data_IF_756200614763
#
_entry.id   IF_756200614763
#
_cell.length_a   1.000
_cell.length_b   1.000
_cell.length_c   1.000
_cell.angle_alpha   90.00
_cell.angle_beta   90.00
_cell.angle_gamma   90.00
#
_symmetry.space_group_name_H-M   'P 1'
#
loop_
_entity.id
_entity.type
_entity.pdbx_description
1 polymer ?
#
# COMPACT_ATOMS: atom_id res chain seq x y z
N UNK A 1 4.47 -18.98 -29.76
CA UNK A 1 5.78 -19.70 -29.70
C UNK A 1 6.61 -18.23 -30.54
N UNK A 2 6.41 -18.10 -31.55
CA UNK A 2 7.53 -17.49 -32.11
C UNK A 2 7.38 -15.78 -32.32
N UNK A 3 6.21 -15.44 -31.25
CA UNK A 3 6.10 -13.93 -30.68
C UNK A 3 7.01 -12.94 -29.78
N UNK A 4 7.13 -14.37 -28.78
CA UNK A 4 8.31 -13.95 -27.66
C UNK A 4 9.89 -13.94 -28.39
N UNK A 5 9.94 -14.87 -29.79
CA UNK A 5 11.43 -14.92 -29.90
C UNK A 5 11.74 -13.46 -30.90
N UNK A 6 10.97 -13.24 -30.80
CA UNK A 6 11.25 -11.56 -31.31
C UNK A 6 12.08 -10.37 -30.83
N UNK A 7 11.73 -10.51 -29.29
CA UNK A 7 12.56 -9.61 -28.21
C UNK A 7 14.16 -10.46 -28.10
N UNK A 8 15.16 -8.87 -28.37
CA UNK A 8 16.65 -9.30 -27.74
C UNK A 8 16.87 -8.52 -26.32
N UNK A 9 15.78 -7.66 -26.08
CA UNK A 9 15.96 -7.06 -24.34
C UNK A 9 14.32 -7.80 -23.91
N UNK A 10 14.28 -7.44 -23.10
CA UNK A 10 13.10 -7.68 -21.56
C UNK A 10 13.78 -6.89 -20.57
N UNK A 11 12.59 -6.00 -20.17
CA UNK A 11 12.66 -5.44 -19.08
C UNK A 11 11.48 -6.00 -17.89
N UNK A 12 11.51 -6.29 -17.09
CA UNK A 12 10.28 -6.17 -15.92
C UNK A 12 10.69 -5.34 -14.83
N UNK A 13 10.02 -4.35 -15.05
CA UNK A 13 9.68 -3.76 -13.92
C UNK A 13 8.84 -4.61 -12.47
N UNK A 14 8.89 -4.11 -11.18
CA UNK A 14 8.62 -4.45 -10.32
C UNK A 14 8.56 -6.16 -10.32
N UNK A 15 9.90 -6.31 -10.60
CA UNK A 15 10.70 -8.12 -10.73
C UNK A 15 10.52 -8.90 -9.50
N UNK A 16 10.24 -8.71 -8.31
CA UNK A 16 10.11 -9.00 -7.21
C UNK A 16 8.28 -10.02 -7.36
N UNK A 17 7.67 -9.36 -8.37
CA UNK A 17 6.35 -10.49 -8.61
C UNK A 17 6.59 -11.58 -9.54
N UNK A 18 7.58 -11.57 -9.89
CA UNK A 18 8.23 -12.58 -11.43
C UNK A 18 7.98 -14.35 -10.53
N UNK A 19 7.76 -14.39 -9.37
CA UNK A 19 7.86 -15.14 -8.77
C UNK A 19 6.34 -15.99 -9.09
N UNK A 20 5.35 -15.15 -9.26
CA UNK A 20 4.17 -16.24 -10.24
C UNK A 20 4.78 -16.68 -11.62
N UNK A 21 3.98 -18.00 -11.51
CA UNK A 21 4.24 -18.79 -12.80
C UNK A 21 4.25 -18.29 -13.72
N UNK A 22 2.76 -17.24 -13.81
CA UNK A 22 2.41 -16.77 -15.14
C UNK A 22 3.71 -15.85 -16.26
N UNK A 23 4.53 -15.23 -15.33
CA UNK A 23 5.60 -14.16 -15.49
C UNK A 23 6.85 -14.90 -15.58
N UNK A 24 6.87 -15.89 -14.39
CA UNK A 24 7.99 -17.13 -15.04
C UNK A 24 8.11 -17.39 -16.45
N UNK A 25 6.70 -18.05 -16.65
CA UNK A 25 6.16 -18.68 -18.17
C UNK A 25 6.70 -17.95 -19.36
N UNK A 26 6.29 -16.51 -19.46
CA UNK A 26 6.37 -15.29 -20.50
C UNK A 26 7.95 -15.15 -20.13
N UNK A 27 8.49 -14.99 -19.13
CA UNK A 27 10.03 -15.04 -19.55
C UNK A 27 11.13 -16.04 -19.85
N UNK A 28 10.89 -17.26 -19.87
CA UNK A 28 11.11 -18.48 -19.84
C UNK A 28 10.67 -18.21 -21.45
N UNK A 29 9.40 -18.00 -22.30
CA UNK A 29 9.17 -18.03 -23.45
C UNK A 29 10.32 -17.21 -24.66
N UNK A 30 10.56 -16.25 -24.31
CA UNK A 30 11.74 -14.80 -24.30
C UNK A 30 13.05 -15.83 -24.36
N UNK A 31 13.03 -16.67 -25.34
CA UNK A 31 14.51 -17.65 -25.10
C UNK A 31 15.59 -16.71 -25.98
N UNK A 32 15.25 -15.62 -27.05
CA UNK A 32 16.21 -15.25 -27.52
C UNK A 32 16.71 -13.49 -27.10
N UNK A 33 16.35 -13.55 -25.70
CA UNK A 33 16.14 -11.90 -25.18
C UNK A 33 17.96 -12.07 -24.70
N UNK A 34 18.62 -11.81 -25.16
CA UNK A 34 19.71 -11.84 -24.79
C UNK A 34 20.16 -11.00 -23.81
N UNK A 35 19.48 -9.46 -23.50
CA UNK A 35 19.55 -9.20 -22.94
C UNK A 35 18.22 -8.70 -21.72
N UNK A 36 18.37 -9.02 -20.32
CA UNK A 36 17.40 -9.42 -19.20
C UNK A 36 17.38 -8.26 -18.16
N UNK A 37 16.54 -7.50 -18.06
CA UNK A 37 17.04 -6.56 -16.49
C UNK A 37 15.65 -6.52 -15.77
N UNK A 38 15.88 -6.49 -14.48
CA UNK A 38 14.79 -6.41 -13.51
C UNK A 38 14.68 -5.31 -12.65
N UNK A 39 13.61 -4.53 -12.46
CA UNK A 39 14.02 -3.71 -11.52
C UNK A 39 12.99 -3.81 -10.28
N UNK A 40 13.28 -3.21 -8.87
CA UNK A 40 12.76 -3.50 -8.04
C UNK A 40 13.18 -2.77 -6.88
N UNK A 41 12.22 -2.04 -5.99
CA UNK A 41 12.27 -1.14 -4.77
C UNK A 41 12.67 -2.62 -3.56
N UNK A 42 11.52 -3.27 -3.83
CA UNK A 42 11.68 -4.75 -2.91
C UNK A 42 11.75 -6.06 -2.94
N UNK A 43 13.21 -6.57 -2.09
CA UNK A 43 12.95 -8.10 -1.91
C UNK A 43 12.73 -8.19 -0.96
N UNK A 44 12.20 -9.32 -1.28
CA UNK A 44 11.11 -10.16 0.14
C UNK A 44 12.00 -10.97 1.03
N UNK A 45 13.76 -10.78 0.92
CA UNK A 45 14.21 -11.34 1.38
C UNK A 45 14.25 -12.78 1.51
N UNK A 46 13.34 -13.92 0.91
CA UNK A 46 13.10 -14.93 0.59
C UNK A 46 14.34 -15.28 -0.40
N UNK A 47 15.16 -16.70 0.50
CA UNK A 47 16.40 -16.80 -0.51
C UNK A 47 15.76 -17.86 -1.72
N UNK A 48 14.60 -18.71 -1.92
CA UNK A 48 13.94 -18.91 -2.92
C UNK A 48 13.76 -18.06 -3.94
N UNK A 49 13.22 -16.57 -3.92
CA UNK A 49 12.71 -16.25 -4.43
C UNK A 49 14.15 -15.44 -4.77
N UNK A 50 15.14 -14.91 -4.30
CA UNK A 50 16.38 -14.40 -4.93
C UNK A 50 16.61 -15.26 -6.00
N UNK A 51 16.93 -16.62 -5.70
CA UNK A 51 17.51 -17.71 -6.50
C UNK A 51 16.34 -17.74 -8.03
N UNK A 52 15.49 -17.81 -7.65
CA UNK A 52 13.88 -17.32 -9.19
C UNK A 52 14.53 -15.97 -10.00
N UNK A 53 14.61 -15.12 -9.48
CA UNK A 53 15.15 -13.93 -10.40
C UNK A 53 16.35 -13.78 -10.40
N UNK A 54 17.62 -14.33 -9.47
CA UNK A 54 18.92 -14.45 -10.04
C UNK A 54 18.74 -15.18 -11.57
N UNK A 55 17.68 -16.32 -11.67
CA UNK A 55 18.12 -16.86 -12.89
C UNK A 55 16.66 -16.76 -13.60
N UNK A 56 16.26 -15.53 -13.66
CA UNK A 56 15.11 -15.07 -14.72
C UNK A 56 16.42 -13.87 -15.38
N UNK A 57 16.86 -12.94 -14.05
CA UNK A 57 17.77 -11.66 -14.61
C UNK A 57 19.01 -11.37 -14.32
N UNK A 58 19.92 -12.55 -13.65
CA UNK A 58 21.11 -12.44 -13.06
C UNK A 58 21.34 -11.93 -12.13
N UNK A 59 22.99 -11.15 -11.97
CA UNK A 59 23.22 -10.88 -10.45
C UNK A 59 22.53 -9.88 -9.95
N UNK A 60 21.58 -9.66 -8.67
CA UNK A 60 21.35 -8.58 -8.22
C UNK A 60 22.19 -7.41 -7.71
N UNK A 61 21.90 -6.48 -7.79
CA UNK A 61 22.66 -5.13 -8.06
C UNK A 61 22.10 -3.99 -6.96
N UNK A 62 22.29 -3.54 -6.05
CA UNK A 62 22.00 -2.47 -5.52
C UNK A 62 22.41 -1.11 -5.72
N UNK A 63 21.86 -0.61 -6.42
CA UNK A 63 21.62 1.02 -6.97
C UNK A 63 21.66 2.33 -5.65
N UNK A 64 20.95 1.84 -5.49
CA UNK A 64 21.04 2.75 -3.70
C UNK A 64 20.44 2.17 -2.81
N UNK A 65 20.07 3.15 -1.57
CA UNK A 65 19.28 2.67 -0.60
C UNK A 65 18.02 4.08 -0.22
N UNK A 66 17.59 3.65 0.17
CA UNK A 66 16.48 4.13 0.73
C UNK A 66 16.88 5.71 1.55
N UNK A 67 17.80 5.73 2.26
CA UNK A 67 18.62 6.38 3.49
C UNK A 67 19.33 7.55 2.24
N UNK A 68 20.10 7.08 1.15
CA UNK A 68 20.96 7.58 0.46
C UNK A 68 19.76 8.69 0.18
N UNK A 69 18.76 8.09 -0.54
CA UNK A 69 18.16 9.10 -1.87
C UNK A 69 16.70 9.88 -0.37
N UNK A 70 17.04 9.91 1.06
CA UNK A 70 16.60 10.71 2.05
C UNK A 70 17.29 11.71 2.03
N UNK A 71 18.78 11.43 2.08
CA UNK A 71 19.71 12.45 2.69
C UNK A 71 20.25 13.25 1.30
N UNK A 72 19.99 12.87 0.50
CA UNK A 72 20.18 13.68 -0.57
C UNK A 72 18.70 14.45 -1.35
N UNK A 73 17.82 14.44 -0.56
CA UNK A 73 16.90 15.28 -0.82
C UNK A 73 15.59 14.63 -1.56
N UNK A 74 16.30 13.38 -2.29
CA UNK A 74 15.29 12.59 -3.43
C UNK A 74 14.13 12.06 -2.92
N UNK A 75 13.94 12.13 -1.80
CA UNK A 75 13.08 11.09 -1.37
C UNK A 75 12.32 11.47 -0.22
N UNK A 76 11.30 11.93 0.39
CA UNK A 76 10.55 12.57 1.32
C UNK A 76 11.19 11.72 2.47
N UNK A 77 11.25 12.51 3.53
CA UNK A 77 11.85 11.98 5.25
C UNK A 77 10.30 11.44 5.81
N UNK A 78 10.43 10.40 6.20
CA UNK A 78 9.93 9.77 6.94
C UNK A 78 9.49 9.68 8.60
N UNK A 79 8.72 9.91 9.07
CA UNK A 79 8.25 9.22 10.45
C UNK A 79 7.64 8.32 10.58
N UNK A 80 8.07 7.30 11.25
CA UNK A 80 7.09 6.20 11.43
C UNK A 80 6.47 6.27 13.21
N UNK A 81 5.30 6.77 13.48
CA UNK A 81 4.84 6.60 14.61
C UNK A 81 3.69 5.57 14.91
N UNK A 82 3.73 4.44 15.62
CA UNK A 82 3.31 3.15 15.93
C UNK A 82 2.39 3.22 17.68
N UNK A 83 0.92 3.55 17.42
CA UNK A 83 -0.03 4.19 18.14
C UNK A 83 -0.50 2.71 19.16
N UNK A 84 0.09 2.15 19.85
CA UNK A 84 -0.51 0.95 20.69
C UNK A 84 -1.89 1.08 21.93
N UNK A 85 -3.31 0.98 21.23
CA UNK A 85 -4.24 1.01 21.81
C UNK A 85 -4.91 -0.35 22.40
N UNK A 86 -4.42 -0.29 23.88
CA UNK A 86 -4.48 -1.06 25.07
C UNK A 86 -6.42 -1.24 25.25
N UNK A 87 -6.13 -2.45 25.35
CA UNK A 87 -7.51 -3.22 25.67
C UNK A 87 -7.56 -3.67 27.21
N UNK A 88 -8.64 -3.50 27.78
CA UNK A 88 -9.14 -4.24 29.23
C UNK A 88 -8.87 -5.71 29.19
N UNK A 89 -8.19 -5.98 30.64
CA UNK A 89 -8.10 -7.59 30.81
C UNK A 89 -8.89 -8.65 30.17
N UNK A 90 -9.99 -8.43 30.54
CA UNK A 90 -11.40 -9.27 30.11
C UNK A 90 -11.57 -9.57 28.44
N UNK A 91 -11.31 -8.26 28.04
CA UNK A 91 -11.57 -8.65 25.95
C UNK A 91 -10.38 -9.10 25.72
N UNK A 92 -8.84 -8.55 26.39
CA UNK A 92 -7.69 -9.63 25.99
C UNK A 92 -7.82 -11.21 25.88
N UNK A 93 -8.12 -11.76 27.42
CA UNK A 93 -8.73 -12.81 27.77
C UNK A 93 -9.89 -13.69 26.93
N UNK A 94 -10.94 -13.21 26.21
CA UNK A 94 -12.37 -13.18 25.63
C UNK A 94 -11.21 -13.86 24.07
N UNK A 95 -10.42 -12.75 23.92
CA UNK A 95 -9.80 -12.50 22.28
C UNK A 95 -8.60 -14.18 22.19
N UNK A 96 -8.01 -14.52 23.30
CA UNK A 96 -6.89 -15.97 23.31
C UNK A 96 -7.77 -16.93 23.16
N UNK A 97 -9.27 -16.91 22.66
CA UNK A 97 -9.54 -18.36 22.23
C UNK A 97 -9.96 -17.91 20.78
N UNK A 98 -10.14 -16.76 20.25
CA UNK A 98 -10.69 -16.78 19.00
C UNK A 98 -9.83 -16.82 18.11
N UNK A 99 -11.00 -17.07 16.29
CA UNK A 99 -10.01 -17.66 14.92
C UNK A 99 -9.17 -16.37 14.25
N UNK A 100 -8.24 -16.02 14.00
CA UNK A 100 -8.04 -14.43 13.40
C UNK A 100 -9.01 -13.93 12.42
N UNK A 101 -10.07 -14.37 12.07
CA UNK A 101 -10.98 -13.62 11.27
C UNK A 101 -11.93 -12.93 12.20
N UNK A 102 -12.11 -13.80 13.26
CA UNK A 102 -12.76 -12.97 14.66
C UNK A 102 -12.45 -11.96 15.06
N UNK A 103 -10.55 -11.88 15.17
CA UNK A 103 -9.92 -10.88 15.89
C UNK A 103 -10.16 -9.52 14.78
N UNK A 104 -9.78 -9.85 13.27
CA UNK A 104 -9.90 -8.78 12.49
C UNK A 104 -11.10 -8.13 12.52
N UNK A 105 -11.88 -9.12 12.56
CA UNK A 105 -13.41 -8.61 12.32
C UNK A 105 -13.70 -7.41 13.44
N UNK A 106 -13.75 -8.22 14.81
CA UNK A 106 -13.48 -6.87 16.11
C UNK A 106 -12.87 -5.63 15.90
N UNK A 107 -11.61 -6.02 15.02
CA UNK A 107 -10.58 -4.46 15.11
C UNK A 107 -10.97 -3.51 14.41
N UNK A 108 -11.89 -4.26 13.13
CA UNK A 108 -12.01 -3.47 12.58
C UNK A 108 -13.75 -2.61 12.41
N UNK A 109 -14.52 -3.36 13.11
CA UNK A 109 -15.60 -2.76 14.03
C UNK A 109 -15.62 -2.11 15.16
N UNK A 110 -14.83 -2.19 16.18
CA UNK A 110 -14.52 -1.43 17.05
C UNK A 110 -14.54 0.19 17.06
N UNK A 111 -15.88 0.26 17.71
CA UNK A 111 -16.26 2.02 17.52
C UNK A 111 -15.48 2.90 18.30
N UNK A 112 -14.94 2.18 19.63
CA UNK A 112 -14.11 3.16 20.13
C UNK A 112 -12.70 3.36 19.52
N UNK A 113 -12.04 2.37 18.43
CA UNK A 113 -10.67 2.33 18.04
C UNK A 113 -11.43 3.40 16.87
N UNK A 114 -12.47 3.24 16.14
CA UNK A 114 -12.76 3.92 15.20
C UNK A 114 -12.66 4.95 15.42
N UNK A 115 -13.28 5.79 16.43
CA UNK A 115 -13.77 7.15 17.13
C UNK A 115 -12.16 7.55 16.94
N UNK A 116 -11.40 6.89 17.49
CA UNK A 116 -10.26 7.45 17.72
C UNK A 116 -9.26 7.52 16.40
N UNK A 117 -9.39 6.53 15.63
CA UNK A 117 -8.95 6.91 14.10
C UNK A 117 -9.32 7.98 13.87
N UNK A 118 -10.70 8.37 13.65
CA UNK A 118 -11.33 9.70 13.37
C UNK A 118 -10.85 10.79 13.82
N UNK A 119 -10.93 11.14 14.97
CA UNK A 119 -10.07 12.16 15.40
C UNK A 119 -8.88 12.29 15.31
N UNK A 120 -7.98 11.08 15.70
CA UNK A 120 -6.65 11.26 15.10
C UNK A 120 -6.36 12.11 13.58
N UNK A 121 -7.63 11.55 12.49
CA UNK A 121 -6.82 11.85 11.38
C UNK A 121 -7.46 13.17 10.97
N UNK A 122 -8.68 13.78 12.20
CA UNK A 122 -8.60 15.36 11.50
C UNK A 122 -8.22 16.17 12.61
N UNK A 123 -7.40 15.72 13.34
CA UNK A 123 -6.31 16.55 13.80
C UNK A 123 -4.85 16.46 13.11
N UNK A 124 -4.76 15.64 12.23
CA UNK A 124 -3.57 15.95 11.19
C UNK A 124 -3.48 17.00 10.48
N UNK A 125 -2.56 17.81 10.20
CA UNK A 125 -2.54 18.86 9.33
C UNK A 125 -1.57 18.34 8.35
N UNK A 126 -2.54 18.86 6.84
CA UNK A 126 -2.12 18.55 5.83
C UNK A 126 -2.24 17.34 5.03
N UNK A 127 -2.10 17.02 3.54
CA UNK A 127 -3.65 16.36 3.12
C UNK A 127 -3.20 14.58 3.71
N UNK A 128 -4.42 13.92 4.24
CA UNK A 128 -3.88 12.89 4.79
C UNK A 128 -4.69 11.51 3.88
N UNK A 129 -3.74 10.28 4.13
CA UNK A 129 -4.58 9.12 3.58
C UNK A 129 -4.53 8.11 4.16
N UNK A 130 -5.96 7.63 4.33
CA UNK A 130 -6.14 6.48 5.43
C UNK A 130 -6.32 5.54 4.82
N UNK A 131 -5.71 4.24 4.78
CA UNK A 131 -6.01 3.31 4.04
C UNK A 131 -6.52 2.20 5.07
N UNK A 132 -7.84 1.17 4.46
CA UNK A 132 -8.59 0.04 4.86
C UNK A 132 -8.32 -1.12 4.53
N UNK A 133 -8.91 -2.49 4.75
CA UNK A 133 -8.83 -3.48 3.95
C UNK A 133 -10.38 -4.01 3.79
N UNK A 134 -11.02 -3.31 4.55
CA UNK A 134 -12.57 -4.04 4.14
C UNK A 134 -13.82 -3.03 4.05
N UNK A 135 -14.04 -3.24 2.62
CA UNK A 135 -14.82 -1.85 2.12
C UNK A 135 -16.20 -1.81 2.68
N UNK A 136 -17.09 -2.67 3.05
CA UNK A 136 -18.25 -2.50 3.77
C UNK A 136 -18.40 -2.41 5.07
N UNK A 137 -17.46 -3.31 5.62
CA UNK A 137 -17.25 -3.27 7.21
C UNK A 137 -16.51 -2.09 8.04
N UNK A 138 -15.25 -1.42 7.03
CA UNK A 138 -14.49 -0.71 7.84
C UNK A 138 -14.73 0.62 7.15
N UNK A 139 -14.30 0.49 5.57
CA UNK A 139 -13.81 1.79 4.66
C UNK A 139 -15.32 2.79 4.74
N UNK A 140 -16.40 2.42 4.35
CA UNK A 140 -17.60 3.23 4.42
C UNK A 140 -17.99 3.71 5.87
N UNK A 141 -18.02 2.75 7.26
CA UNK A 141 -18.41 3.66 8.29
C UNK A 141 -16.83 4.69 8.75
N UNK A 142 -16.00 4.59 8.01
CA UNK A 142 -14.52 5.57 8.16
C UNK A 142 -15.18 6.19 7.68
N UNK A 143 -14.63 6.38 7.00
CA UNK A 143 -15.50 7.22 5.51
C UNK A 143 -15.70 8.49 6.05
N UNK A 144 -17.63 7.92 6.68
CA UNK A 144 -18.67 8.58 6.96
C UNK A 144 -18.55 8.91 7.99
N UNK A 145 -17.69 8.72 8.79
CA UNK A 145 -17.48 8.80 10.42
C UNK A 145 -16.19 10.55 10.00
N UNK A 146 -15.42 10.19 9.72
CA UNK A 146 -14.50 11.33 9.02
C UNK A 146 -15.27 12.93 8.18
N UNK A 147 -16.33 11.75 7.24
CA UNK A 147 -16.97 12.84 6.79
C UNK A 147 -17.99 13.96 7.36
N UNK A 148 -18.66 13.25 8.38
CA UNK A 148 -19.77 13.46 9.10
C UNK A 148 -19.03 14.52 9.95
N UNK A 149 -17.83 14.49 10.55
CA UNK A 149 -16.63 15.79 11.38
C UNK A 149 -16.03 16.35 10.81
N UNK A 150 -15.81 16.36 9.53
CA UNK A 150 -14.61 16.92 8.96
C UNK A 150 -14.93 18.95 8.97
N UNK A 151 -14.31 19.39 9.02
CA UNK A 151 -14.23 20.99 9.15
C UNK A 151 -14.96 21.51 7.67
N UNK A 152 -15.80 22.44 7.79
CA UNK A 152 -16.40 23.17 6.96
C UNK A 152 -15.52 23.44 5.68
N UNK A 153 -15.55 22.70 4.08
CA UNK A 153 -14.88 23.46 3.40
C UNK A 153 -13.34 21.97 3.23
N UNK A 154 -13.23 21.02 3.98
CA UNK A 154 -12.45 20.47 4.11
C UNK A 154 -12.75 18.71 3.28
N UNK A 155 -12.10 18.62 2.52
CA UNK A 155 -12.68 17.60 1.46
C UNK A 155 -11.86 16.49 2.00
N UNK A 156 -13.28 15.13 1.43
CA UNK A 156 -12.75 14.33 2.12
C UNK A 156 -13.58 12.93 1.29
N UNK A 157 -12.50 12.50 0.28
CA UNK A 157 -12.91 11.32 -0.72
C UNK A 157 -12.89 9.88 0.11
N UNK A 158 -13.45 9.17 -0.84
CA UNK A 158 -14.00 7.50 -0.51
C UNK A 158 -13.23 7.00 -1.95
N UNK A 159 -12.18 6.07 -1.51
CA UNK A 159 -11.58 5.43 -2.83
C UNK A 159 -11.73 3.56 -2.56
N UNK A 160 -12.41 3.13 -3.56
CA UNK A 160 -12.51 1.77 -3.80
C UNK A 160 -11.94 1.16 -4.79
N UNK A 161 -11.94 -0.09 -4.82
CA UNK A 161 -11.54 -1.04 -5.93
C UNK A 161 -12.33 -0.92 -6.99
N UNK A 162 -14.16 -0.37 -6.59
CA UNK A 162 -15.07 -0.28 -7.86
C UNK A 162 -14.31 1.12 -8.04
N UNK A 163 -14.25 2.18 -7.71
CA UNK A 163 -13.77 3.49 -8.36
C UNK A 163 -12.90 3.22 -9.96
N UNK A 164 -13.43 3.86 -10.71
CA UNK A 164 -13.12 3.91 -12.37
C UNK A 164 -11.49 4.85 -11.97
N UNK A 165 -10.35 4.12 -13.10
CA UNK A 165 -9.09 4.57 -12.47
C UNK A 165 -9.02 6.51 -13.43
N UNK A 166 -10.35 6.39 -13.84
CA UNK A 166 -10.39 8.11 -14.23
C UNK A 166 -10.37 9.27 -13.31
N UNK A 167 -11.64 8.57 -12.65
CA UNK A 167 -12.50 9.13 -11.61
C UNK A 167 -10.97 8.83 -9.99
N UNK A 168 -10.03 7.96 -10.17
CA UNK A 168 -8.99 8.07 -8.95
C UNK A 168 -8.02 8.75 -9.36
N UNK A 169 -7.67 9.10 -10.86
CA UNK A 169 -6.40 10.12 -10.97
C UNK A 169 -7.32 11.71 -10.94
N UNK A 170 -8.54 11.66 -10.80
CA UNK A 170 -8.88 13.12 -10.71
C UNK A 170 -9.25 13.30 -9.24
N UNK A 171 -9.37 12.28 -8.46
CA UNK A 171 -9.56 12.38 -6.85
C UNK A 171 -7.64 12.59 -6.38
N UNK A 172 -6.67 11.90 -7.13
CA UNK A 172 -5.60 12.04 -6.86
C UNK A 172 -4.66 13.41 -7.26
N UNK A 173 -5.22 14.60 -8.27
CA UNK A 173 -4.82 15.19 -8.85
C UNK A 173 -5.56 16.80 -8.49
N UNK A 174 -6.85 16.74 -7.80
CA UNK A 174 -7.32 17.27 -6.64
C UNK A 174 -6.96 17.57 -5.63
N UNK A 175 -6.55 16.32 -5.12
CA UNK A 175 -5.35 16.30 -3.43
C UNK A 175 -3.94 17.03 -3.74
N UNK A 176 -3.60 17.19 -5.10
CA UNK A 176 -2.47 17.50 -5.09
C UNK A 176 -2.30 19.08 -5.16
N UNK A 177 -3.55 19.59 -5.38
CA UNK A 177 -4.09 20.97 -5.33
C UNK A 177 -4.28 21.59 -3.86
N UNK A 178 -4.55 20.91 -3.05
CA UNK A 178 -5.30 20.60 -1.80
C UNK A 178 -4.02 20.60 -0.60
N UNK A 179 -4.37 21.47 0.41
CA UNK A 179 -3.10 21.56 1.69
C UNK A 179 -3.98 20.45 2.31
N UNK A 180 -5.08 20.36 2.90
CA UNK A 180 -5.62 19.63 4.21
C UNK A 180 -6.77 18.58 3.98
N UNK A 181 -6.57 18.19 2.27
CA UNK A 181 -7.45 16.99 2.23
C UNK A 181 -7.29 15.86 2.77
N UNK A 182 -8.72 14.32 2.88
CA UNK A 182 -8.50 13.55 3.20
C UNK A 182 -8.38 12.12 2.46
N UNK A 183 -8.00 11.35 1.79
CA UNK A 183 -8.81 10.23 1.13
C UNK A 183 -8.57 9.19 1.72
N UNK A 184 -9.61 8.20 2.14
CA UNK A 184 -10.05 7.22 2.93
C UNK A 184 -10.44 5.92 1.40
N UNK A 185 -8.66 5.37 1.59
CA UNK A 185 -8.97 4.30 0.42
C UNK A 185 -8.38 2.98 0.62
N UNK A 186 -8.87 1.91 -0.09
CA UNK A 186 -8.41 0.84 0.18
C UNK A 186 -6.74 0.34 -0.29
N UNK A 187 -6.18 -0.50 0.91
CA UNK A 187 -4.83 -1.09 0.21
C UNK A 187 -4.94 -1.38 -0.81
N UNK A 188 -5.72 -2.01 -2.15
CA UNK A 188 -5.41 -2.61 -3.38
C UNK A 188 -5.71 -1.63 -4.44
N UNK A 189 -6.53 -0.62 -3.46
CA UNK A 189 -6.15 0.61 -4.89
C UNK A 189 -5.08 1.68 -4.84
N UNK A 190 -4.53 1.31 -3.38
CA UNK A 190 -3.62 3.29 -3.29
C UNK A 190 -2.57 3.11 -2.35
N UNK A 191 -2.32 1.44 -2.15
CA UNK A 191 -0.74 0.94 -1.65
C UNK A 191 0.54 0.71 -2.55
N UNK A 192 0.53 0.92 -3.92
CA UNK A 192 1.09 0.45 -5.08
C UNK A 192 0.98 1.17 -6.11
N UNK A 193 2.18 2.32 -6.87
CA UNK A 193 2.24 2.48 -7.90
C UNK A 193 1.35 3.83 -8.13
N UNK A 194 0.90 4.45 -6.94
CA UNK A 194 0.18 5.95 -6.94
C UNK A 194 1.23 6.55 -6.45
N UNK A 195 1.94 7.86 -6.77
CA UNK A 195 2.13 8.64 -6.69
C UNK A 195 1.39 9.92 -6.13
N UNK A 196 1.18 10.51 -5.05
CA UNK A 196 0.44 11.81 -4.51
C UNK A 196 1.58 12.88 -3.89
N UNK A 197 2.37 13.74 -4.62
CA UNK A 197 3.53 14.70 -4.50
C UNK A 197 3.09 15.45 -3.07
N UNK A 198 2.06 15.67 -3.15
CA UNK A 198 1.56 16.74 -1.91
C UNK A 198 0.59 15.83 -0.52
N UNK A 199 1.22 14.84 -0.39
CA UNK A 199 0.69 13.75 0.67
C UNK A 199 1.91 13.98 2.02
N UNK A 200 0.83 14.38 3.29
CA UNK A 200 1.85 14.50 4.35
C UNK A 200 1.56 13.61 5.17
N UNK A 201 0.48 12.43 5.67
CA UNK A 201 0.32 11.66 6.55
C UNK A 201 -0.17 10.54 5.91
N UNK A 202 0.39 9.01 6.82
CA UNK A 202 -0.44 8.15 6.08
C UNK A 202 -0.92 6.93 7.01
N UNK A 203 -2.31 6.93 7.43
CA UNK A 203 -3.03 6.12 8.60
C UNK A 203 -3.15 4.88 7.81
N UNK A 204 -2.40 3.63 8.41
CA UNK A 204 -2.78 2.29 8.61
C UNK A 204 -3.89 1.79 9.72
N UNK A 205 -4.89 1.66 9.34
CA UNK A 205 -5.78 1.68 9.99
C UNK A 205 -6.31 -0.12 10.02
N UNK A 206 -6.28 -0.61 9.03
CA UNK A 206 -6.35 -2.22 9.09
C UNK A 206 -5.19 -2.58 9.48
N UNK A 207 -4.91 -4.31 9.63
CA UNK A 207 -3.75 -4.62 10.07
C UNK A 207 -3.26 -5.63 9.07
N UNK A 208 -2.55 -5.67 8.02
CA UNK A 208 -1.75 -6.51 6.96
C UNK A 208 -0.54 -7.46 7.42
N UNK A 209 -1.20 -8.73 6.49
CA UNK A 209 0.21 -9.63 6.73
C UNK A 209 1.17 -9.48 5.76
N UNK A 210 1.18 -8.50 4.67
CA UNK A 210 1.90 -8.49 3.89
C UNK A 210 3.21 -7.52 3.71
N UNK A 211 4.48 -7.91 3.93
CA UNK A 211 5.69 -7.04 4.24
C UNK A 211 5.69 -6.11 2.78
N UNK A 212 4.98 -6.26 1.98
CA UNK A 212 5.28 -5.44 0.68
C UNK A 212 4.50 -4.05 0.92
N UNK A 213 3.02 -4.27 1.50
CA UNK A 213 1.90 -3.22 1.74
C UNK A 213 1.99 -2.45 2.64
N UNK A 214 2.94 -2.45 3.45
CA UNK A 214 3.45 -1.77 4.73
C UNK A 214 4.49 -1.08 4.83
#
# INVERSE_FOLDING_TARGET
>A
PDWFSRFGTVFGDECHGFKSKSLTTIMNKCVEAEYRFGTTDTLDGALTHELVLQGLFGKVYRVTSTRELQDNDTLAKLSIRRIILDHNEEIKKNFGKKTYQEEIEFIVTNVKRNTFIKNLTLDLKGNTLVLYNFVEKHGIPMHKMIEDAAEEGRKVFFVSGNVKADVREEIRHTTELESNAIIVASYGTFSTGINIRNLHNVVFTSPSKSRIRN
#
